data_IF_180545437504
#
_entry.id   IF_180545437504
#
_cell.length_a   1.000
_cell.length_b   1.000
_cell.length_c   1.000
_cell.angle_alpha   90.00
_cell.angle_beta   90.00
_cell.angle_gamma   90.00
#
_symmetry.space_group_name_H-M   'P 1'
#
loop_
_entity.id
_entity.type
_entity.pdbx_description
1 polymer ?
#
# COMPACT_ATOMS: atom_id res chain seq x y z
N UNK A 1 -46.73 -37.53 21.83
CA UNK A 1 -45.94 -37.71 20.27
C UNK A 1 -45.40 -36.46 19.73
N UNK A 2 -43.96 -37.05 19.90
CA UNK A 2 -43.03 -36.10 19.31
C UNK A 2 -42.45 -34.73 20.05
N UNK A 3 -41.80 -35.15 21.37
CA UNK A 3 -40.98 -33.75 21.97
C UNK A 3 -39.63 -33.44 21.04
N UNK A 4 -39.81 -33.62 19.84
CA UNK A 4 -38.75 -33.65 19.16
C UNK A 4 -38.85 -32.23 18.46
N UNK A 5 -38.04 -31.36 18.48
CA UNK A 5 -37.64 -30.17 17.69
C UNK A 5 -37.18 -30.91 16.32
N UNK A 6 -37.75 -30.50 15.25
CA UNK A 6 -37.66 -30.74 13.99
C UNK A 6 -38.25 -29.74 12.71
N UNK A 7 -37.20 -29.35 11.70
CA UNK A 7 -36.84 -28.20 10.38
C UNK A 7 -37.52 -29.17 9.74
N UNK A 8 -37.76 -28.55 8.77
CA UNK A 8 -38.91 -29.50 7.37
C UNK A 8 -37.70 -29.85 6.52
N UNK A 9 -36.62 -28.65 6.20
CA UNK A 9 -35.34 -30.01 5.62
C UNK A 9 -34.50 -31.21 6.67
N UNK A 10 -35.07 -31.36 8.24
CA UNK A 10 -34.82 -32.51 8.71
C UNK A 10 -35.64 -33.78 7.96
N UNK A 11 -36.47 -33.52 7.24
CA UNK A 11 -37.43 -34.14 7.62
C UNK A 11 -37.07 -36.15 7.07
N UNK A 12 -36.20 -35.82 6.01
CA UNK A 12 -35.86 -36.97 5.65
C UNK A 12 -34.78 -38.18 6.46
N UNK A 13 -34.24 -37.03 6.94
CA UNK A 13 -33.16 -37.99 8.09
C UNK A 13 -34.10 -38.59 8.89
N UNK A 14 -35.23 -37.80 9.53
CA UNK A 14 -35.64 -38.09 11.19
C UNK A 14 -36.69 -39.40 10.15
N UNK A 15 -37.15 -39.48 8.88
CA UNK A 15 -37.63 -40.83 8.20
C UNK A 15 -37.29 -42.11 8.12
N UNK A 16 -35.81 -41.85 8.07
CA UNK A 16 -34.76 -42.77 8.43
C UNK A 16 -33.56 -43.39 9.28
N UNK A 17 -34.06 -42.56 10.13
CA UNK A 17 -32.83 -42.51 11.49
C UNK A 17 -33.99 -42.84 12.81
N UNK A 18 -35.32 -42.22 12.87
CA UNK A 18 -36.22 -42.33 14.03
C UNK A 18 -36.69 -43.67 13.95
N UNK A 19 -37.40 -43.84 14.82
CA UNK A 19 -38.27 -45.42 15.23
C UNK A 19 -39.49 -44.95 14.61
N UNK A 20 -39.98 -43.68 15.24
CA UNK A 20 -41.41 -43.59 14.57
C UNK A 20 -41.38 -43.17 13.01
N UNK A 21 -40.46 -42.06 12.63
CA UNK A 21 -40.54 -41.97 11.25
C UNK A 21 -40.37 -42.87 10.49
N UNK A 22 -39.27 -44.38 10.57
CA UNK A 22 -39.64 -45.43 9.74
C UNK A 22 -40.55 -45.94 10.39
N UNK A 23 -41.44 -45.70 11.50
CA UNK A 23 -42.37 -46.42 11.18
C UNK A 23 -43.90 -45.89 10.28
N UNK A 24 -43.72 -44.74 10.33
CA UNK A 24 -44.37 -43.84 9.47
C UNK A 24 -44.70 -43.83 7.91
N UNK A 25 -43.39 -44.28 7.41
CA UNK A 25 -42.84 -44.72 6.22
C UNK A 25 -43.15 -46.33 6.00
N UNK A 26 -43.03 -46.98 6.99
CA UNK A 26 -43.85 -48.24 6.66
C UNK A 26 -44.83 -48.34 6.16
N UNK A 27 -45.87 -47.90 7.19
CA UNK A 27 -46.87 -47.73 6.80
C UNK A 27 -47.72 -46.93 6.01
N UNK A 28 -47.57 -45.53 5.70
CA UNK A 28 -48.58 -44.77 4.86
C UNK A 28 -47.20 -44.51 3.12
N UNK A 29 -45.86 -44.91 3.79
CA UNK A 29 -45.10 -44.94 2.48
C UNK A 29 -44.24 -43.42 2.55
N UNK A 30 -43.13 -43.11 2.16
CA UNK A 30 -42.26 -42.25 2.18
C UNK A 30 -43.19 -40.80 1.87
N UNK A 31 -43.65 -40.80 0.95
CA UNK A 31 -44.50 -39.18 0.24
C UNK A 31 -45.53 -38.71 1.18
N UNK A 32 -46.41 -39.80 1.57
CA UNK A 32 -47.40 -39.57 2.48
C UNK A 32 -46.75 -39.21 4.28
N UNK A 33 -45.82 -40.10 4.43
CA UNK A 33 -45.06 -39.67 5.97
C UNK A 33 -44.46 -38.07 6.02
N UNK A 34 -43.68 -37.97 4.59
CA UNK A 34 -43.37 -36.89 4.70
C UNK A 34 -44.27 -35.77 4.98
N UNK A 35 -45.33 -36.12 3.96
CA UNK A 35 -47.06 -34.59 3.75
C UNK A 35 -47.58 -34.77 5.73
N UNK A 36 -47.50 -35.97 5.77
CA UNK A 36 -48.20 -36.16 7.13
C UNK A 36 -47.20 -35.21 8.29
N UNK A 37 -45.56 -35.79 8.50
CA UNK A 37 -44.73 -34.31 9.11
C UNK A 37 -45.22 -33.41 8.93
N UNK A 38 -45.23 -32.59 7.58
CA UNK A 38 -45.06 -30.86 7.31
C UNK A 38 -46.56 -30.78 7.86
N UNK A 39 -47.36 -31.62 7.88
CA UNK A 39 -48.80 -30.77 8.28
C UNK A 39 -48.94 -31.10 9.73
N UNK A 40 -48.20 -31.66 10.68
CA UNK A 40 -48.19 -31.90 11.68
C UNK A 40 -47.62 -30.64 12.69
N UNK A 41 -46.12 -30.03 11.71
CA UNK A 41 -45.25 -29.20 11.74
C UNK A 41 -46.01 -27.80 11.37
N UNK A 42 -46.96 -27.86 10.66
CA UNK A 42 -48.01 -26.18 10.49
C UNK A 42 -48.64 -26.24 11.35
N UNK A 43 -49.32 -27.44 11.58
CA UNK A 43 -50.96 -27.25 12.60
C UNK A 43 -49.69 -26.92 14.24
N UNK A 44 -48.30 -26.90 13.93
CA UNK A 44 -48.09 -26.93 16.17
C UNK A 44 -48.67 -25.58 16.08
N UNK A 45 -48.47 -25.48 17.67
CA UNK A 45 -48.90 -24.34 18.20
C UNK A 45 -47.48 -23.21 18.60
N UNK A 46 -46.63 -24.08 18.19
CA UNK A 46 -45.32 -23.68 18.57
C UNK A 46 -44.43 -23.94 17.42
N UNK A 47 -44.45 -22.89 16.42
CA UNK A 47 -43.61 -22.65 15.27
C UNK A 47 -43.51 -21.53 14.38
N UNK A 48 -42.03 -21.80 13.71
CA UNK A 48 -41.50 -20.62 13.23
C UNK A 48 -41.21 -20.64 12.29
N UNK A 49 -40.82 -19.44 11.02
CA UNK A 49 -40.47 -19.35 9.64
C UNK A 49 -39.35 -19.04 10.39
N UNK A 50 -37.74 -19.48 10.00
CA UNK A 50 -36.62 -18.71 10.14
C UNK A 50 -35.84 -18.69 8.74
N UNK A 51 -35.39 -17.82 8.75
CA UNK A 51 -34.78 -16.98 7.37
C UNK A 51 -33.40 -17.36 7.98
N UNK A 52 -32.13 -17.93 7.35
CA UNK A 52 -31.05 -17.93 7.45
C UNK A 52 -29.92 -17.20 6.14
N UNK A 53 -29.02 -17.19 6.48
CA UNK A 53 -27.86 -16.15 6.31
C UNK A 53 -27.73 -17.62 4.79
N UNK A 54 -26.87 -16.87 3.90
CA UNK A 54 -25.84 -17.74 3.56
C UNK A 54 -24.72 -18.68 4.12
N UNK A 55 -24.21 -19.94 4.10
CA UNK A 55 -23.34 -20.38 4.80
C UNK A 55 -23.95 -20.45 6.62
N UNK A 56 -25.26 -20.77 6.94
CA UNK A 56 -25.76 -21.00 7.72
C UNK A 56 -26.77 -22.45 7.89
N UNK A 57 -26.72 -23.41 8.56
CA UNK A 57 -27.04 -24.44 8.79
C UNK A 57 -28.64 -24.44 10.20
N UNK A 58 -29.49 -24.77 10.26
CA UNK A 58 -30.82 -24.96 10.90
C UNK A 58 -30.39 -25.35 11.83
N UNK A 59 -30.93 -25.19 13.09
CA UNK A 59 -30.74 -25.65 14.35
C UNK A 59 -32.00 -25.75 15.29
N UNK A 60 -32.76 -26.79 15.15
CA UNK A 60 -33.78 -26.84 15.99
C UNK A 60 -34.46 -27.47 17.12
N UNK A 61 -34.53 -26.42 18.65
CA UNK A 61 -34.36 -27.05 19.65
C UNK A 61 -35.61 -26.13 20.59
N UNK A 62 -35.98 -27.14 21.38
CA UNK A 62 -37.04 -26.76 22.27
C UNK A 62 -36.64 -25.07 23.07
N UNK A 63 -35.93 -24.28 23.09
CA UNK A 63 -35.54 -23.19 24.00
C UNK A 63 -35.45 -22.20 22.54
N UNK A 64 -35.00 -22.45 20.76
CA UNK A 64 -34.50 -21.50 19.87
C UNK A 64 -35.34 -22.59 18.76
N UNK A 65 -36.36 -22.31 18.14
CA UNK A 65 -37.20 -22.98 16.88
C UNK A 65 -36.43 -22.57 16.08
N UNK A 66 -35.84 -21.59 15.49
CA UNK A 66 -34.64 -20.57 14.80
C UNK A 66 -33.22 -20.92 14.56
N UNK A 67 -32.82 -21.54 15.89
CA UNK A 67 -31.45 -21.85 16.08
C UNK A 67 -30.78 -21.76 14.89
N UNK A 68 -29.17 -21.76 14.56
CA UNK A 68 -28.19 -21.36 13.42
C UNK A 68 -27.06 -21.82 14.07
N UNK A 69 -26.01 -22.54 13.27
CA UNK A 69 -25.29 -22.85 13.12
C UNK A 69 -24.31 -22.88 12.14
N UNK A 70 -23.34 -21.93 12.13
CA UNK A 70 -22.87 -21.45 10.51
C UNK A 70 -21.47 -22.78 10.36
N UNK A 71 -21.58 -23.01 8.92
CA UNK A 71 -20.61 -23.89 8.03
C UNK A 71 -19.62 -23.26 7.57
N UNK A 72 -18.60 -23.92 7.36
CA UNK A 72 -17.34 -23.87 5.91
C UNK A 72 -16.75 -22.88 6.73
N UNK A 73 -16.49 -22.32 8.06
CA UNK A 73 -15.83 -22.01 8.61
C UNK A 73 -16.31 -20.26 9.32
N UNK A 74 -17.38 -20.00 8.95
CA UNK A 74 -18.27 -18.99 9.25
C UNK A 74 -18.55 -18.81 10.68
N UNK A 75 -18.35 -17.64 11.35
CA UNK A 75 -19.12 -17.20 12.89
C UNK A 75 -20.41 -16.54 13.23
N UNK A 76 -20.77 -17.19 13.70
CA UNK A 76 -22.34 -16.10 14.28
C UNK A 76 -21.32 -15.16 14.99
N UNK A 77 -22.39 -14.00 14.10
CA UNK A 77 -22.36 -12.41 14.79
C UNK A 77 -23.85 -12.65 15.58
N UNK A 78 -24.05 -12.55 16.80
CA UNK A 78 -25.09 -12.61 18.03
C UNK A 78 -26.03 -11.42 17.74
N UNK A 79 -25.55 -10.26 17.01
CA UNK A 79 -26.11 -9.09 17.01
C UNK A 79 -26.94 -8.99 15.41
N UNK A 80 -26.58 -9.77 14.34
CA UNK A 80 -27.50 -9.70 12.93
C UNK A 80 -27.77 -10.80 12.99
N UNK A 81 -27.63 -12.25 13.71
CA UNK A 81 -27.96 -13.90 13.54
C UNK A 81 -27.64 -14.27 11.91
N UNK A 82 -26.47 -13.33 11.76
CA UNK A 82 -25.69 -13.81 10.16
C UNK A 82 -24.41 -14.49 10.53
N UNK A 83 -24.35 -15.31 9.61
CA UNK A 83 -22.74 -16.05 9.58
C UNK A 83 -22.06 -15.24 8.91
N UNK A 84 -20.67 -15.24 9.40
CA UNK A 84 -19.56 -13.52 8.67
C UNK A 84 -18.54 -14.23 9.21
N UNK A 85 -17.61 -13.92 7.84
CA UNK A 85 -16.42 -14.20 8.04
C UNK A 85 -15.41 -13.15 8.44
N UNK A 86 -15.16 -13.28 9.52
CA UNK A 86 -14.45 -11.52 10.02
C UNK A 86 -12.67 -11.74 10.49
N UNK A 87 -12.32 -10.57 10.60
CA UNK A 87 -11.04 -10.67 10.29
C UNK A 87 -10.26 -11.67 11.86
N UNK A 88 -9.54 -12.72 11.46
CA UNK A 88 -8.39 -12.50 10.94
C UNK A 88 -8.65 -13.30 9.70
N UNK A 89 -9.69 -13.91 9.48
CA UNK A 89 -9.74 -14.87 8.74
C UNK A 89 -10.51 -14.05 7.41
N UNK A 90 -10.36 -14.93 5.94
CA UNK A 90 -10.95 -14.72 4.46
C UNK A 90 -11.24 -15.58 3.59
N UNK A 91 -12.37 -15.11 3.39
CA UNK A 91 -13.30 -16.04 2.10
C UNK A 91 -12.32 -16.43 1.25
N UNK A 92 -12.38 -18.29 1.24
CA UNK A 92 -11.56 -18.68 -0.08
C UNK A 92 -11.59 -20.11 -0.35
N UNK A 93 -12.36 -19.86 -1.80
CA UNK A 93 -13.68 -20.72 -2.41
C UNK A 93 -14.64 -21.36 -1.67
N UNK A 94 -14.85 -20.36 -0.89
CA UNK A 94 -16.27 -20.63 -0.45
C UNK A 94 -16.00 -20.94 1.06
N UNK A 95 -15.01 -21.14 1.72
CA UNK A 95 -14.32 -21.57 3.18
C UNK A 95 -14.09 -20.24 3.70
N UNK A 96 -14.61 -19.92 4.87
CA UNK A 96 -13.97 -18.93 5.87
C UNK A 96 -12.76 -19.63 6.87
N UNK A 97 -11.52 -18.96 6.47
CA UNK A 97 -10.32 -19.66 6.85
C UNK A 97 -9.61 -18.19 7.36
N UNK A 98 -7.81 -18.69 7.75
CA UNK A 98 -6.64 -18.20 7.99
C UNK A 98 -6.27 -17.49 6.82
N UNK A 99 -6.33 -16.54 6.63
CA UNK A 99 -5.67 -15.76 5.44
C UNK A 99 -3.97 -16.55 4.93
N UNK A 100 -3.54 -16.95 5.83
CA UNK A 100 -2.40 -17.80 5.89
C UNK A 100 -2.59 -19.12 5.05
N UNK A 101 -3.67 -19.61 5.64
CA UNK A 101 -4.13 -20.73 4.17
C UNK A 101 -4.77 -20.98 3.00
N UNK A 102 -5.04 -19.49 2.47
CA UNK A 102 -5.35 -19.05 1.30
C UNK A 102 -4.05 -18.26 0.15
N UNK A 103 -3.70 -19.52 -0.58
CA UNK A 103 -2.79 -19.27 -1.31
C UNK A 103 -3.17 -17.78 -2.51
N UNK A 104 -4.33 -17.85 -2.90
CA UNK A 104 -4.49 -16.96 -3.15
C UNK A 104 -5.17 -15.60 -2.30
N UNK A 105 -4.89 -15.42 -1.58
CA UNK A 105 -5.04 -14.25 -0.57
C UNK A 105 -3.47 -13.43 -0.17
N UNK A 106 -2.75 -14.49 -0.96
CA UNK A 106 -1.46 -14.01 -0.89
C UNK A 106 -0.72 -13.04 -2.53
N UNK A 107 -0.20 -12.20 -2.41
CA UNK A 107 0.22 -11.35 -3.80
C UNK A 107 1.45 -12.20 -3.14
N UNK A 108 2.11 -12.33 -4.82
CA UNK A 108 3.69 -12.95 -4.56
C UNK A 108 4.13 -12.31 -4.07
N UNK A 109 5.06 -13.51 -3.02
CA UNK A 109 5.69 -12.63 -1.92
C UNK A 109 6.73 -11.87 -3.01
N UNK A 110 7.46 -12.51 -3.58
CA UNK A 110 8.04 -12.15 -4.74
C UNK A 110 8.12 -10.49 -4.70
N UNK A 111 6.66 -9.74 -5.45
CA UNK A 111 6.85 -8.38 -5.59
C UNK A 111 6.97 -7.52 -4.69
N UNK A 112 6.41 -8.41 -3.09
CA UNK A 112 6.49 -7.47 -2.10
C UNK A 112 7.54 -6.99 -1.32
N UNK A 113 8.69 -8.03 -1.39
CA UNK A 113 9.78 -8.35 -0.64
C UNK A 113 10.53 -7.14 -1.73
N UNK A 114 10.69 -7.14 -2.58
CA UNK A 114 11.48 -6.19 -3.44
C UNK A 114 10.84 -4.22 -3.14
N UNK A 115 9.41 -4.07 -2.72
CA UNK A 115 9.16 -3.05 -2.42
C UNK A 115 9.38 -2.68 -0.63
N UNK A 116 9.61 -3.52 0.18
CA UNK A 116 9.83 -3.34 1.44
C UNK A 116 10.85 -4.00 1.74
N UNK A 117 12.34 -3.73 0.87
CA UNK A 117 13.74 -3.71 1.55
C UNK A 117 13.93 -1.92 1.73
N UNK A 118 13.63 -1.29 2.84
CA UNK A 118 14.05 -0.32 3.19
C UNK A 118 15.45 -0.26 2.51
N UNK A 119 16.10 0.71 2.01
CA UNK A 119 17.44 0.72 1.49
C UNK A 119 18.45 0.91 2.82
N UNK A 120 19.48 -0.11 2.75
CA UNK A 120 20.23 0.01 4.20
C UNK A 120 21.40 0.25 4.07
N UNK A 121 21.61 1.59 4.45
CA UNK A 121 22.89 2.18 4.51
C UNK A 121 23.30 2.37 5.75
N UNK A 122 24.74 2.26 5.44
CA UNK A 122 25.90 2.12 7.22
C UNK A 122 25.15 3.89 8.21
N UNK A 123 25.53 4.05 9.36
CA UNK A 123 25.20 4.92 9.78
C UNK A 123 25.52 6.09 9.16
N UNK A 124 25.13 6.97 9.10
CA UNK A 124 25.84 8.73 8.65
C UNK A 124 25.55 8.66 7.32
N UNK A 125 25.05 8.25 6.26
CA UNK A 125 24.83 7.75 4.65
C UNK A 125 23.26 7.43 4.71
N UNK A 126 22.90 8.07 3.35
CA UNK A 126 21.27 8.36 2.61
C UNK A 126 21.48 7.66 1.77
N UNK A 127 20.52 7.18 1.48
CA UNK A 127 20.16 6.10 0.30
C UNK A 127 20.14 7.05 -1.22
N UNK A 128 20.84 7.20 -2.27
CA UNK A 128 20.35 8.26 -3.28
C UNK A 128 19.78 7.20 -4.05
N UNK A 129 19.58 7.79 -5.09
CA UNK A 129 19.11 6.88 -6.45
C UNK A 129 19.75 6.92 -7.28
N UNK A 130 19.94 5.60 -8.60
CA UNK A 130 21.31 6.17 -9.08
C UNK A 130 20.22 6.66 -10.33
N UNK A 131 20.86 7.85 -11.41
CA UNK A 131 20.44 7.75 -12.39
C UNK A 131 20.84 7.15 -13.62
N UNK A 132 20.01 6.71 -14.53
CA UNK A 132 19.66 5.84 -15.39
C UNK A 132 19.74 4.51 -14.73
N UNK A 133 19.76 4.71 -13.52
CA UNK A 133 19.11 2.98 -12.89
C UNK A 133 18.35 2.52 -12.71
N UNK A 134 18.19 1.04 -12.02
CA UNK A 134 16.98 0.78 -12.11
C UNK A 134 15.94 1.32 -11.02
N UNK A 135 14.22 1.94 -11.28
CA UNK A 135 13.30 2.77 -10.45
C UNK A 135 13.73 2.12 -8.72
N UNK A 136 14.71 1.27 -8.37
CA UNK A 136 15.22 0.81 -6.92
C UNK A 136 16.45 0.31 -7.16
N UNK A 137 17.14 1.13 -8.15
CA UNK A 137 18.76 0.81 -7.66
C UNK A 137 19.45 2.58 -6.47
N UNK A 138 19.61 1.91 -5.47
CA UNK A 138 20.48 3.12 -5.22
C UNK A 138 21.61 3.22 -4.54
N UNK A 139 22.54 3.84 -4.08
CA UNK A 139 23.82 3.79 -3.59
C UNK A 139 23.57 4.69 -2.46
N UNK A 140 24.76 4.40 -1.32
CA UNK A 140 24.86 5.09 -0.52
C UNK A 140 25.79 6.25 -0.12
N UNK A 141 25.44 7.79 0.04
CA UNK A 141 26.20 8.55 0.04
C UNK A 141 26.20 9.65 1.04
N UNK A 142 27.33 10.05 2.05
CA UNK A 142 27.55 10.96 2.93
C UNK A 142 27.10 12.55 2.53
N UNK A 143 25.77 12.25 2.20
CA UNK A 143 25.43 13.67 2.23
C UNK A 143 25.47 14.77 3.14
N UNK A 144 26.62 15.07 3.82
CA UNK A 144 26.71 15.90 4.92
C UNK A 144 28.32 16.50 4.05
N UNK A 145 29.20 15.78 2.88
CA UNK A 145 30.36 16.12 2.86
C UNK A 145 30.44 15.98 1.61
N UNK A 146 29.69 15.33 0.47
CA UNK A 146 29.47 14.94 -0.53
C UNK A 146 28.96 16.40 -1.49
N UNK A 147 30.10 16.23 -2.69
CA UNK A 147 29.55 17.75 -3.34
C UNK A 147 28.56 17.92 -4.65
N UNK A 148 28.52 16.68 -5.11
CA UNK A 148 27.03 16.17 -6.10
C UNK A 148 26.44 16.19 -5.27
N UNK A 149 25.77 15.38 -3.86
CA UNK A 149 24.85 15.49 -2.94
C UNK A 149 24.65 16.00 -2.22
N UNK A 150 24.86 17.57 -1.89
CA UNK A 150 25.19 18.20 -0.55
C UNK A 150 24.01 18.11 -0.44
N UNK A 151 23.44 18.44 1.35
CA UNK A 151 22.46 17.98 2.08
C UNK A 151 20.84 17.59 1.57
N UNK A 152 21.31 16.33 1.08
CA UNK A 152 20.25 15.41 0.56
C UNK A 152 20.75 14.64 -0.72
N UNK A 153 19.98 13.76 -1.51
CA UNK A 153 20.22 13.35 -2.88
C UNK A 153 19.90 14.28 -4.21
N UNK A 154 20.94 14.40 -4.91
CA UNK A 154 20.42 15.24 -5.99
C UNK A 154 19.33 14.11 -6.78
N UNK A 155 19.21 13.04 -6.81
CA UNK A 155 18.37 11.84 -7.27
C UNK A 155 17.78 10.97 -6.22
N UNK A 156 16.43 12.12 -5.65
CA UNK A 156 16.05 11.24 -4.68
C UNK A 156 15.64 9.58 -5.04
N UNK A 157 16.05 8.87 -4.15
CA UNK A 157 15.47 7.33 -3.96
C UNK A 157 13.88 7.48 -4.04
N UNK A 158 13.17 8.49 -2.73
CA UNK A 158 11.76 7.75 -2.48
C UNK A 158 11.42 9.38 -2.44
N UNK A 159 9.83 9.42 -2.26
CA UNK A 159 9.55 10.85 -2.37
C UNK A 159 9.99 11.43 -1.11
N UNK A 160 10.48 10.73 0.54
CA UNK A 160 10.61 11.02 1.29
C UNK A 160 12.05 11.29 1.66
N UNK A 161 12.91 10.91 0.57
CA UNK A 161 14.21 11.18 0.48
C UNK A 161 15.11 12.54 0.33
N UNK A 162 16.08 13.40 1.52
CA UNK A 162 16.09 14.41 1.36
C UNK A 162 16.44 15.22 0.08
N UNK A 163 16.27 16.22 -0.66
CA UNK A 163 16.75 16.67 -1.55
C UNK A 163 17.60 17.17 -1.42
N UNK A 164 19.00 16.95 -2.17
CA UNK A 164 19.97 17.92 -2.20
C UNK A 164 20.54 18.87 -3.40
N UNK A 165 21.65 19.07 -3.43
CA UNK A 165 22.10 19.69 -4.38
C UNK A 165 23.45 19.67 -4.78
N UNK A 166 24.07 19.80 -6.04
CA UNK A 166 25.09 19.37 -6.38
C UNK A 166 25.90 20.84 -6.56
N UNK A 167 26.94 21.34 -5.69
CA UNK A 167 27.23 22.25 -5.47
C UNK A 167 28.58 22.35 -6.34
N UNK A 168 28.83 21.66 -7.38
CA UNK A 168 29.98 21.76 -8.34
C UNK A 168 29.46 22.70 -9.43
N UNK A 169 27.78 22.39 -9.33
CA UNK A 169 27.06 22.91 -10.07
C UNK A 169 26.63 24.61 -10.37
N UNK A 170 27.06 24.79 -9.29
CA UNK A 170 26.73 26.52 -8.63
C UNK A 170 27.28 27.66 -9.67
N UNK A 171 26.22 28.21 -10.74
CA UNK A 171 26.74 29.34 -11.56
C UNK A 171 27.96 30.40 -10.96
N UNK A 172 28.96 30.13 -11.50
CA UNK A 172 29.91 31.24 -11.62
C UNK A 172 30.59 30.91 -10.41
N UNK A 173 30.54 29.33 -9.35
CA UNK A 173 31.47 28.83 -8.59
C UNK A 173 32.68 28.07 -9.68
N UNK A 174 33.85 28.37 -9.01
CA UNK A 174 34.91 27.80 -9.45
C UNK A 174 35.57 26.72 -8.28
N UNK A 175 35.29 27.31 -7.16
CA UNK A 175 35.96 26.62 -5.82
C UNK A 175 34.84 26.33 -4.77
N UNK A 176 34.49 25.08 -4.53
CA UNK A 176 33.36 25.00 -3.99
C UNK A 176 33.56 23.55 -2.81
N UNK A 177 32.86 23.62 -1.89
CA UNK A 177 33.24 22.58 -0.62
C UNK A 177 31.10 22.22 -0.09
N UNK A 178 31.27 20.92 0.14
CA UNK A 178 30.38 20.89 0.96
C UNK A 178 30.56 20.24 2.67
N UNK A 179 29.38 21.11 3.23
CA UNK A 179 30.19 21.43 4.56
C UNK A 179 28.84 21.20 5.45
N UNK A 180 28.80 20.20 5.92
CA UNK A 180 27.47 19.75 6.45
C UNK A 180 26.02 19.60 6.21
N UNK A 181 26.43 19.46 5.07
CA UNK A 181 25.17 19.27 4.33
C UNK A 181 24.54 20.89 3.61
N UNK A 182 25.78 21.89 3.43
CA UNK A 182 25.31 23.27 2.45
C UNK A 182 26.96 23.54 2.37
N UNK A 183 26.25 23.61 1.25
CA UNK A 183 27.51 24.44 -0.01
C UNK A 183 27.78 25.27 0.37
N UNK A 184 29.19 25.14 0.22
CA UNK A 184 30.30 26.38 0.55
C UNK A 184 31.28 27.01 -0.24
N UNK A 185 31.29 28.33 -1.12
CA UNK A 185 31.61 28.58 -2.16
C UNK A 185 32.78 29.29 -1.84
N UNK A 186 34.08 28.83 -2.04
CA UNK A 186 35.67 29.71 -1.79
C UNK A 186 35.94 30.49 -2.49
N UNK A 187 36.12 30.00 -4.00
CA UNK A 187 36.20 31.01 -5.60
C UNK A 187 34.96 31.18 -6.18
N UNK A 188 34.85 32.20 -6.97
CA UNK A 188 34.07 32.50 -7.79
C UNK A 188 34.67 32.92 -9.60
N UNK A 189 34.41 32.47 -10.41
CA UNK A 189 34.83 33.16 -11.94
C UNK A 189 35.00 34.66 -12.31
N UNK A 190 35.80 35.20 -12.85
CA UNK A 190 35.66 36.24 -13.47
C UNK A 190 34.44 37.02 -13.67
N UNK A 191 33.93 38.55 -12.89
CA UNK A 191 32.90 38.81 -13.39
C UNK A 191 31.69 38.90 -12.01
N UNK A 192 32.08 37.55 -11.18
CA UNK A 192 31.93 37.14 -9.79
C UNK A 192 32.26 37.30 -8.78
N UNK A 193 31.26 37.62 -7.76
CA UNK A 193 32.14 37.64 -6.19
C UNK A 193 31.01 36.76 -5.58
N UNK A 194 31.97 36.30 -4.26
CA UNK A 194 31.20 35.08 -3.33
C UNK A 194 30.30 35.87 -2.31
N UNK A 195 28.95 35.50 -2.01
CA UNK A 195 28.36 35.87 -1.45
C UNK A 195 28.09 36.03 -0.02
N UNK A 196 28.24 37.08 0.67
CA UNK A 196 28.62 37.48 2.40
C UNK A 196 27.77 35.98 2.96
N UNK A 197 26.75 35.52 2.79
CA UNK A 197 26.53 33.99 3.02
C UNK A 197 27.45 32.71 2.36
N UNK A 198 27.99 33.09 1.67
CA UNK A 198 29.06 32.25 0.65
C UNK A 198 28.57 31.23 0.50
N UNK A 199 26.95 30.85 0.16
CA UNK A 199 26.32 29.87 -0.45
C UNK A 199 26.52 30.31 -2.10
N UNK A 200 27.14 31.45 -3.27
CA UNK A 200 26.65 31.30 -4.36
C UNK A 200 27.50 32.27 -4.60
N UNK A 201 27.31 32.33 -5.83
CA UNK A 201 28.37 33.56 -6.70
C UNK A 201 27.68 34.61 -7.12
N UNK A 202 27.59 36.08 -7.03
CA UNK A 202 26.88 37.21 -7.42
C UNK A 202 27.81 37.58 -8.34
N UNK A 203 26.99 37.90 -9.34
CA UNK A 203 27.64 39.24 -10.22
C UNK A 203 28.08 40.31 -9.40
N UNK A 204 29.13 41.00 -10.26
CA UNK A 204 29.96 42.10 -9.56
C UNK A 204 29.13 43.46 -10.15
N UNK A 205 27.91 43.83 -9.38
CA UNK A 205 27.30 45.15 -9.85
C UNK A 205 28.43 46.28 -10.28
N UNK A 206 28.48 46.75 -11.32
CA UNK A 206 29.30 47.46 -11.75
C UNK A 206 29.41 49.07 -10.80
N UNK A 207 28.76 49.46 -9.99
CA UNK A 207 29.27 50.14 -8.83
C UNK A 207 30.82 49.96 -7.65
N UNK A 208 31.18 48.81 -7.96
CA UNK A 208 32.38 48.23 -7.76
C UNK A 208 33.69 48.34 -8.55
N UNK A 209 33.32 48.88 -9.35
CA UNK A 209 34.23 48.81 -10.59
C UNK A 209 35.04 50.19 -11.14
N UNK A 210 34.87 50.85 -9.94
CA UNK A 210 35.38 52.51 -9.84
C UNK A 210 37.48 52.17 -9.17
N UNK A 211 37.55 51.01 -9.17
CA UNK A 211 38.93 51.09 -7.92
C UNK A 211 40.30 50.46 -9.05
N UNK A 212 39.93 49.83 -9.92
CA UNK A 212 40.83 49.68 -10.90
C UNK A 212 41.37 50.01 -11.95
N UNK A 213 42.20 50.88 -12.91
CA UNK A 213 42.68 50.92 -14.30
C UNK A 213 43.08 52.30 -14.15
N UNK A 214 43.98 52.88 -13.79
CA UNK A 214 44.74 54.20 -14.53
C UNK A 214 46.11 53.66 -14.62
N UNK A 215 47.09 53.37 -15.48
CA UNK A 215 47.22 53.35 -16.62
C UNK A 215 47.38 52.03 -17.68
N UNK A 216 47.57 51.84 -18.36
CA UNK A 216 48.63 52.81 -19.58
C UNK A 216 48.28 52.41 -21.39
N UNK A 217 47.57 53.04 -22.03
CA UNK A 217 47.89 53.40 -23.61
C UNK A 217 48.78 52.59 -24.13
N UNK A 218 47.99 51.79 -25.58
CA UNK A 218 48.83 51.67 -26.46
C UNK A 218 47.72 51.15 -27.50
N UNK A 219 47.45 51.95 -28.41
CA UNK A 219 45.83 51.19 -28.85
C UNK A 219 46.25 50.36 -30.22
N UNK A 220 44.97 50.17 -30.48
CA UNK A 220 44.41 49.97 -32.08
C UNK A 220 43.12 49.23 -32.30
N UNK A 221 42.11 50.13 -32.73
CA UNK A 221 40.84 49.93 -33.35
C UNK A 221 40.67 48.33 -34.27
N UNK A 222 40.06 47.76 -34.04
CA UNK A 222 39.63 46.92 -34.86
C UNK A 222 38.12 46.77 -34.83
N UNK A 223 37.55 47.16 -35.50
CA UNK A 223 35.79 46.76 -35.91
C UNK A 223 35.14 45.07 -35.79
N UNK A 224 33.80 45.90 -35.06
CA UNK A 224 33.56 44.36 -35.26
C UNK A 224 32.24 44.10 -36.60
N UNK A 225 32.18 42.87 -37.05
CA UNK A 225 30.82 42.63 -37.86
C UNK A 225 30.31 41.36 -37.46
N UNK A 226 28.56 42.19 -37.76
CA UNK A 226 27.53 41.30 -37.59
C UNK A 226 27.91 40.42 -38.61
N UNK A 227 26.87 39.25 -37.73
CA UNK A 227 26.62 38.79 -39.66
C UNK A 227 25.20 37.99 -38.61
N UNK A 228 24.17 38.85 -39.37
CA UNK A 228 22.89 38.33 -39.47
C UNK A 228 22.78 37.47 -40.28
N UNK A 229 21.45 36.01 -40.18
CA UNK A 229 21.27 35.36 -40.62
C UNK A 229 19.79 35.49 -41.62
N UNK A 230 20.05 35.85 -42.84
CA UNK A 230 18.79 36.06 -43.62
C UNK A 230 18.62 35.01 -44.97
N UNK A 231 17.94 33.60 -44.93
CA UNK A 231 17.41 32.86 -46.16
C UNK A 231 16.61 33.62 -47.24
N UNK A 232 17.23 33.74 -48.18
CA UNK A 232 15.96 33.77 -49.48
C UNK A 232 16.74 34.35 -50.29
#
# INVERSE_FOLDING_TARGET
LAETCLCISGIPSFLTTNTVGIAMVTIAGNAAATAGVIDLINAASNKAVCTYSDHASAQCSASNLCGVSCTDGYMLDSSSRTCTCSFPNVVCNGVCQSSSLCPSSMPPAKREQARSRSPHCKFGHTACGILGGAPWAYECIDTRLDLESCGGCTTPLTKNSPIGTDCSSLPGALDVSCNRGSCFVLRCDAGFTVSSDRSSCVLESPSNLSHVVELQDSGKYWKGRQLERKSA
#
